data_IF_566952754072
#
_entry.id   IF_566952754072
#
_cell.length_a   1.000
_cell.length_b   1.000
_cell.length_c   1.000
_cell.angle_alpha   90.00
_cell.angle_beta   90.00
_cell.angle_gamma   90.00
#
_symmetry.space_group_name_H-M   'P 1'
#
loop_
_entity.id
_entity.type
_entity.pdbx_description
1 polymer ?
#
# COMPACT_ATOMS: atom_id res chain seq x y z
N UNK A 1 17.16 10.48 3.70
CA UNK A 1 17.25 10.45 5.19
C UNK A 1 15.89 11.43 5.39
N UNK A 2 14.83 10.74 5.93
CA UNK A 2 13.50 10.97 5.78
C UNK A 2 13.08 9.81 6.68
N UNK A 3 13.43 8.77 6.69
CA UNK A 3 12.88 7.74 7.31
C UNK A 3 13.41 6.52 8.42
N UNK A 4 14.31 7.45 9.09
CA UNK A 4 15.09 6.87 10.59
C UNK A 4 14.29 7.61 11.43
N UNK A 5 13.68 8.76 11.10
CA UNK A 5 12.93 9.76 12.38
C UNK A 5 11.86 10.02 11.72
N UNK A 6 10.76 9.78 12.45
CA UNK A 6 9.27 9.85 11.82
C UNK A 6 8.69 11.36 12.20
N UNK A 7 9.66 12.13 13.35
CA UNK A 7 9.49 13.29 13.55
C UNK A 7 10.66 14.44 12.80
N UNK A 8 11.19 13.96 11.13
CA UNK A 8 12.01 14.91 10.70
C UNK A 8 11.27 15.42 9.66
N UNK A 9 9.97 15.35 9.70
CA UNK A 9 9.30 16.11 8.66
C UNK A 9 8.59 17.40 9.85
N UNK A 10 9.11 17.70 10.94
CA UNK A 10 9.01 19.24 11.53
C UNK A 10 10.09 19.52 10.96
N UNK A 11 11.03 19.60 10.65
CA UNK A 11 12.00 20.24 10.19
C UNK A 11 12.40 19.96 8.71
N UNK A 12 11.56 19.91 7.66
CA UNK A 12 11.44 19.64 6.85
C UNK A 12 10.74 20.95 6.04
N UNK A 13 11.34 21.20 4.82
CA UNK A 13 10.63 22.14 4.11
C UNK A 13 8.86 21.85 4.34
N UNK A 14 8.45 23.56 3.44
CA UNK A 14 6.91 23.63 3.36
C UNK A 14 6.76 23.03 2.52
N UNK A 15 7.24 22.64 1.41
CA UNK A 15 6.82 22.10 0.13
C UNK A 15 6.99 20.07 0.73
N UNK A 16 7.76 19.92 1.56
CA UNK A 16 8.25 18.47 2.04
C UNK A 16 7.06 17.97 2.72
N UNK A 17 6.77 19.06 3.76
CA UNK A 17 5.70 18.77 4.47
C UNK A 17 4.09 18.96 3.83
N UNK A 18 4.01 19.11 2.79
CA UNK A 18 2.66 18.93 1.97
C UNK A 18 2.77 17.63 0.77
N UNK A 19 3.91 17.23 0.97
CA UNK A 19 4.35 16.25 0.12
C UNK A 19 3.40 14.62 0.85
N UNK A 20 2.32 14.26 0.19
CA UNK A 20 1.44 13.38 1.04
C UNK A 20 1.82 11.75 1.07
N UNK A 21 3.01 11.42 0.36
CA UNK A 21 3.20 10.05 0.00
C UNK A 21 4.62 10.68 1.52
N UNK A 22 5.48 11.46 1.35
CA UNK A 22 6.50 11.76 2.82
C UNK A 22 5.75 11.72 4.54
N UNK A 23 4.88 12.30 4.05
CA UNK A 23 4.00 12.62 5.64
C UNK A 23 3.17 11.32 5.75
N UNK A 24 3.14 10.39 4.98
CA UNK A 24 2.06 9.15 5.00
C UNK A 24 3.59 8.18 5.76
N UNK A 25 4.59 8.27 4.85
CA UNK A 25 5.90 7.86 5.99
C UNK A 25 6.24 7.76 6.95
N UNK A 26 6.22 9.03 7.59
CA UNK A 26 5.96 9.48 8.29
C UNK A 26 4.93 9.62 9.06
N UNK A 27 4.04 9.55 9.10
CA UNK A 27 2.96 9.22 9.99
C UNK A 27 2.63 7.58 10.57
N UNK A 28 3.66 6.58 9.36
CA UNK A 28 3.74 5.29 9.91
C UNK A 28 4.77 5.01 10.86
N UNK A 29 5.66 5.92 10.87
CA UNK A 29 6.26 5.54 12.18
C UNK A 29 6.48 6.47 13.34
N UNK A 30 5.56 7.56 13.08
CA UNK A 30 4.99 7.92 14.33
C UNK A 30 3.56 8.83 14.22
N UNK A 31 3.18 8.23 14.53
CA UNK A 31 1.28 8.82 14.49
C UNK A 31 1.60 10.65 14.63
N UNK A 32 2.24 11.06 15.75
CA UNK A 32 2.61 12.84 15.71
C UNK A 32 3.14 13.36 14.79
N UNK A 33 3.64 12.52 13.80
CA UNK A 33 4.26 13.38 12.97
C UNK A 33 2.77 14.22 11.93
N UNK A 34 1.72 14.02 12.32
CA UNK A 34 1.00 14.38 10.98
C UNK A 34 0.71 15.60 11.65
N UNK A 35 0.84 15.81 13.12
CA UNK A 35 0.81 17.42 13.63
C UNK A 35 2.04 18.53 12.64
N UNK A 36 2.83 18.43 11.96
CA UNK A 36 3.75 18.93 11.81
C UNK A 36 3.81 18.83 9.67
N UNK A 37 2.71 17.94 9.39
CA UNK A 37 2.13 18.21 8.08
C UNK A 37 1.70 19.77 7.65
N UNK A 38 1.63 20.18 6.25
CA UNK A 38 1.22 21.04 6.03
C UNK A 38 -0.39 21.01 6.69
N UNK A 39 -1.17 22.05 6.86
CA UNK A 39 -2.53 22.41 7.21
C UNK A 39 -3.51 21.83 6.45
N UNK A 40 -3.69 21.31 4.89
CA UNK A 40 -4.19 20.50 4.13
C UNK A 40 -4.38 19.53 4.23
N UNK A 41 -3.15 18.81 4.86
CA UNK A 41 -2.74 17.17 4.65
C UNK A 41 -3.50 16.79 6.47
N UNK A 42 -3.88 18.01 7.25
CA UNK A 42 -3.79 17.46 8.68
C UNK A 42 -5.04 16.58 8.60
N UNK A 43 -5.98 16.83 8.16
CA UNK A 43 -7.41 16.54 7.44
C UNK A 43 -7.93 15.22 6.70
N UNK A 44 -6.66 15.20 6.06
CA UNK A 44 -6.65 13.75 4.51
C UNK A 44 -6.87 12.63 5.69
N UNK A 45 -7.87 11.90 5.09
CA UNK A 45 -8.76 10.30 5.76
C UNK A 45 -7.64 9.36 5.36
N UNK A 46 -6.51 9.58 4.45
CA UNK A 46 -5.39 8.44 3.91
C UNK A 46 -4.52 8.63 5.17
N UNK A 47 -4.28 9.75 5.66
CA UNK A 47 -3.04 10.37 6.26
C UNK A 47 -3.48 9.68 8.07
N UNK A 48 -4.80 9.47 8.17
CA UNK A 48 -5.29 9.64 9.66
C UNK A 48 -4.51 8.22 9.99
N UNK A 49 -3.60 8.47 11.42
CA UNK A 49 -2.89 7.38 11.93
C UNK A 49 -3.53 5.52 12.04
N UNK A 50 -4.90 5.67 12.04
CA UNK A 50 -5.21 4.39 12.33
C UNK A 50 -5.79 3.76 10.92
N UNK A 51 -5.58 4.63 9.84
CA UNK A 51 -5.91 4.31 8.51
C UNK A 51 -4.42 3.70 7.90
N UNK A 52 -3.55 4.93 8.52
CA UNK A 52 -1.78 4.24 8.27
C UNK A 52 -1.28 2.97 9.08
N UNK A 53 -1.57 2.83 10.20
CA UNK A 53 -1.16 2.31 11.01
C UNK A 53 -1.85 0.61 10.35
N UNK A 54 -3.48 0.53 9.62
CA UNK A 54 -4.00 -0.54 8.66
C UNK A 54 -3.20 -0.83 7.62
N UNK A 55 -2.82 -0.31 6.70
CA UNK A 55 -1.88 0.19 5.54
C UNK A 55 -0.51 -0.85 5.22
N UNK A 56 -0.72 -2.46 4.43
CA UNK A 56 0.65 -2.95 4.87
C UNK A 56 1.10 -2.84 2.74
N UNK A 57 0.40 -2.02 2.59
CA UNK A 57 1.37 -1.63 0.99
C UNK A 57 2.71 -0.47 1.64
N UNK A 58 3.55 -1.33 1.67
CA UNK A 58 5.15 -0.64 1.68
C UNK A 58 5.28 0.56 0.82
N UNK A 59 5.59 1.87 1.43
CA UNK A 59 6.42 2.66 0.84
C UNK A 59 7.28 2.71 0.28
N UNK A 60 8.03 3.79 -0.81
CA UNK A 60 9.49 3.66 -1.54
C UNK A 60 10.16 3.77 -0.34
N UNK A 61 11.31 2.47 -0.33
CA UNK A 61 12.37 2.25 0.24
C UNK A 61 12.07 1.64 1.80
N UNK A 62 10.92 1.05 1.88
CA UNK A 62 10.79 0.23 3.05
C UNK A 62 11.13 -1.15 2.13
N UNK A 63 11.73 -2.02 3.70
CA UNK A 63 12.47 -3.46 3.35
C UNK A 63 11.58 -4.05 3.48
N UNK A 64 10.74 -4.43 2.17
CA UNK A 64 9.34 -5.39 2.38
C UNK A 64 9.89 -6.11 0.78
N UNK A 65 9.12 -7.69 0.82
CA UNK A 65 9.38 -8.22 -0.17
C UNK A 65 8.40 -8.10 -1.38
N UNK A 66 8.82 -8.16 -2.57
CA UNK A 66 7.61 -7.45 -3.66
C UNK A 66 7.10 -8.90 -4.04
N UNK A 67 5.69 -8.83 -4.16
CA UNK A 67 5.00 -9.58 -4.87
C UNK A 67 4.12 -8.64 -6.07
N UNK A 68 4.93 -9.59 -6.87
CA UNK A 68 4.00 -9.67 -8.58
C UNK A 68 1.99 -9.75 -8.62
N UNK A 69 1.75 -8.95 -9.13
CA UNK A 69 0.07 -9.31 -9.18
C UNK A 69 0.11 -9.43 -10.43
N UNK A 70 -0.51 -10.54 -11.04
CA UNK A 70 -0.62 -11.31 -11.64
C UNK A 70 -1.85 -10.67 -12.61
N UNK A 71 -2.37 -11.79 -13.61
CA UNK A 71 -3.86 -11.25 -13.90
C UNK A 71 -5.05 -11.85 -13.46
N UNK A 72 -5.56 -10.56 -13.05
CA UNK A 72 -7.15 -10.64 -12.82
C UNK A 72 -8.19 -11.12 -13.20
N UNK A 73 -8.78 -12.41 -12.94
CA UNK A 73 -9.74 -12.89 -13.90
C UNK A 73 -10.88 -12.92 -12.78
N UNK A 74 -12.21 -12.45 -13.56
CA UNK A 74 -13.90 -12.21 -12.98
C UNK A 74 -14.10 -13.98 -12.60
N UNK A 75 -14.30 -14.06 -11.58
CA UNK A 75 -15.50 -15.79 -11.06
C UNK A 75 -16.72 -14.89 -11.17
N UNK A 76 -17.19 -16.55 -11.64
CA UNK A 76 -19.12 -16.82 -11.71
C UNK A 76 -19.49 -16.53 -10.52
N UNK A 77 -20.57 -15.89 -9.74
CA UNK A 77 -21.33 -15.56 -8.59
C UNK A 77 -20.30 -14.02 -8.54
N UNK A 78 -19.13 -13.30 -9.08
CA UNK A 78 -19.16 -12.01 -8.35
C UNK A 78 -17.32 -12.52 -8.06
N UNK A 79 -16.70 -10.74 -7.76
CA UNK A 79 -15.29 -10.96 -7.15
C UNK A 79 -14.06 -11.36 -7.98
N UNK A 80 -13.07 -11.26 -8.16
CA UNK A 80 -11.97 -11.89 -8.51
C UNK A 80 -11.24 -12.48 -8.21
N UNK A 81 -10.50 -13.46 -8.80
CA UNK A 81 -9.28 -14.11 -8.62
C UNK A 81 -7.84 -13.80 -9.28
N UNK A 82 -7.04 -13.68 -8.20
CA UNK A 82 -5.78 -13.08 -8.62
C UNK A 82 -4.57 -13.89 -8.44
N UNK A 83 -3.85 -13.76 -9.26
CA UNK A 83 -2.33 -15.31 -8.91
C UNK A 83 -1.60 -13.62 -8.29
N UNK A 84 -0.70 -14.30 -7.38
CA UNK A 84 0.00 -13.57 -6.60
C UNK A 84 1.41 -14.52 -6.63
N UNK A 85 2.80 -13.39 -7.17
CA UNK A 85 4.31 -14.50 -6.95
C UNK A 85 4.92 -13.32 -6.82
N UNK A 86 6.00 -13.89 -5.56
CA UNK A 86 6.80 -13.17 -5.26
C UNK A 86 8.16 -13.83 -6.18
N UNK A 87 9.09 -12.65 -5.63
CA UNK A 87 10.22 -12.98 -6.00
C UNK A 87 11.03 -14.55 -6.03
N UNK A 88 10.87 -14.64 -4.83
CA UNK A 88 11.33 -16.30 -4.61
C UNK A 88 10.61 -17.59 -5.29
N UNK A 89 9.76 -17.54 -6.12
CA UNK A 89 8.97 -18.41 -6.87
C UNK A 89 7.88 -18.66 -5.90
N UNK A 90 7.47 -18.68 -5.52
CA UNK A 90 6.44 -18.68 -4.88
C UNK A 90 4.89 -17.79 -5.04
N UNK A 91 3.96 -18.97 -5.69
CA UNK A 91 2.84 -18.51 -6.50
C UNK A 91 1.65 -18.47 -5.73
N UNK A 92 0.68 -17.95 -5.50
CA UNK A 92 -0.73 -17.92 -4.91
C UNK A 92 -1.64 -17.52 -5.38
N UNK A 93 -2.86 -18.12 -5.37
CA UNK A 93 -3.93 -17.53 -6.41
C UNK A 93 -5.32 -17.05 -5.35
N UNK A 94 -5.59 -16.44 -5.31
CA UNK A 94 -6.54 -15.42 -4.47
C UNK A 94 -7.57 -14.96 -4.93
N UNK A 95 -8.99 -15.42 -4.16
CA UNK A 95 -10.33 -14.79 -4.48
C UNK A 95 -10.45 -13.82 -3.30
N UNK A 96 -10.79 -12.55 -4.23
CA UNK A 96 -11.71 -11.45 -3.32
C UNK A 96 -12.92 -10.93 -4.17
N UNK A 97 -13.74 -10.46 -2.83
CA UNK A 97 -14.99 -9.68 -3.17
C UNK A 97 -15.08 -9.30 -5.13
N UNK A 98 -15.85 -8.14 -4.99
CA UNK A 98 -16.28 -6.90 -5.98
C UNK A 98 -15.63 -5.86 -5.06
N UNK A 99 -15.76 -5.81 -4.79
CA UNK A 99 -15.53 -4.27 -3.68
C UNK A 99 -14.23 -4.14 -3.11
N UNK A 100 -13.42 -5.32 -2.74
CA UNK A 100 -12.05 -5.58 -2.21
C UNK A 100 -11.10 -4.42 -2.95
N UNK A 101 -10.49 -4.24 -2.00
CA UNK A 101 -9.09 -2.77 -2.75
C UNK A 101 -8.18 -3.50 -2.44
N UNK A 102 -6.87 -2.45 -3.21
CA UNK A 102 -5.42 -3.23 -3.20
C UNK A 102 -4.76 -3.46 -1.48
N UNK A 103 -5.55 -2.63 -0.41
CA UNK A 103 -5.44 -2.65 0.58
C UNK A 103 -5.43 -4.17 0.93
N UNK A 104 -6.74 -4.73 0.81
CA UNK A 104 -7.53 -6.00 1.51
C UNK A 104 -6.31 -7.08 0.36
N UNK A 105 -5.92 -6.57 -0.92
CA UNK A 105 -4.97 -7.60 -1.08
C UNK A 105 -3.53 -8.07 -0.82
N UNK A 106 -2.90 -6.78 -0.57
CA UNK A 106 -1.64 -6.35 0.40
C UNK A 106 -1.81 -7.20 2.18
N UNK A 107 -2.68 -7.29 2.59
CA UNK A 107 -3.08 -7.98 4.02
C UNK A 107 -2.85 -9.60 3.30
N UNK A 108 -3.64 -9.71 2.87
CA UNK A 108 -3.70 -11.26 2.95
C UNK A 108 -2.68 -11.47 1.69
N UNK A 109 -1.22 -11.20 0.60
CA UNK A 109 -0.58 -11.41 0.08
C UNK A 109 0.80 -11.37 1.85
N UNK A 110 0.68 -10.33 2.76
CA UNK A 110 1.27 -10.57 4.16
C UNK A 110 0.91 -11.94 4.60
N UNK A 111 -0.18 -12.23 5.10
CA UNK A 111 -0.18 -13.38 5.61
C UNK A 111 -0.08 -14.93 4.59
N UNK A 112 -0.12 -14.51 3.41
CA UNK A 112 -0.54 -16.30 2.89
C UNK A 112 1.39 -16.21 2.60
N UNK A 113 2.29 -14.99 2.61
CA UNK A 113 3.72 -15.67 2.27
C UNK A 113 4.39 -15.04 3.63
N UNK A 114 3.86 -14.71 4.48
CA UNK A 114 4.22 -14.80 6.47
C UNK A 114 5.24 -13.61 6.15
N UNK A 115 5.09 -12.58 5.34
CA UNK A 115 5.97 -11.22 5.67
C UNK A 115 6.56 -11.13 6.69
N UNK A 116 7.77 -11.40 7.08
CA UNK A 116 8.33 -10.33 8.26
C UNK A 116 8.46 -9.32 8.06
N UNK A 117 8.24 -8.64 9.05
CA UNK A 117 8.03 -7.03 9.08
C UNK A 117 6.49 -5.93 8.50
N UNK A 118 5.47 -7.25 8.30
CA UNK A 118 4.58 -7.28 7.89
C UNK A 118 3.97 -6.14 7.11
N UNK A 119 4.47 -6.08 6.10
CA UNK A 119 4.83 -5.05 4.59
C UNK A 119 5.07 -5.56 3.66
N UNK A 120 4.54 -5.27 1.70
CA UNK A 120 4.48 -5.65 1.06
C UNK A 120 4.52 -4.37 -0.02
N UNK A 121 5.60 -4.98 -0.82
CA UNK A 121 5.98 -4.20 -2.48
C UNK A 121 4.75 -4.53 -3.16
N UNK A 122 3.84 -4.05 -3.71
CA UNK A 122 2.85 -5.03 -4.83
C UNK A 122 2.97 -4.29 -6.04
N UNK A 123 2.99 -4.83 -6.99
CA UNK A 123 4.02 -4.48 -8.49
C UNK A 123 2.67 -5.17 -9.66
N UNK A 124 2.38 -4.31 -10.14
CA UNK A 124 1.03 -3.94 -11.41
C UNK A 124 1.73 -4.08 -12.71
N UNK A 125 1.85 -5.17 -13.33
CA UNK A 125 2.18 -4.64 -14.92
C UNK A 125 3.91 -3.79 -14.69
N UNK A 126 4.57 -4.27 -13.61
CA UNK A 126 5.66 -3.49 -13.76
C UNK A 126 5.80 -2.62 -12.88
N UNK A 127 4.61 -1.77 -12.12
CA UNK A 127 4.18 -0.42 -11.85
C UNK A 127 3.47 -0.59 -10.54
N UNK A 128 4.69 0.10 -9.42
CA UNK A 128 4.68 -0.35 -7.95
C UNK A 128 3.24 0.49 -7.53
N UNK A 129 2.30 -0.11 -6.39
CA UNK A 129 1.25 0.09 -6.26
C UNK A 129 2.45 1.27 -5.10
N UNK A 130 1.46 2.46 -5.12
CA UNK A 130 1.84 3.40 -3.29
C UNK A 130 0.76 3.08 -2.67
N UNK A 131 1.30 3.32 -1.20
CA UNK A 131 0.31 3.27 0.33
C UNK A 131 -1.04 3.91 -0.52
N UNK A 132 -0.83 5.29 -0.87
CA UNK A 132 -2.04 6.02 -1.17
C UNK A 132 -2.63 5.41 -2.18
N UNK A 133 -2.29 4.57 -2.77
CA UNK A 133 -3.14 3.92 -3.76
C UNK A 133 -3.86 2.12 -3.00
N UNK A 134 -3.96 2.21 -1.95
CA UNK A 134 -5.05 1.24 -1.23
C UNK A 134 -6.15 0.98 -1.64
N UNK A 135 -7.06 2.41 -1.77
CA UNK A 135 -8.54 2.44 -1.96
C UNK A 135 -8.77 1.86 -3.01
N UNK A 136 -7.68 1.32 -4.53
CA UNK A 136 -7.91 1.03 -5.65
C UNK A 136 -8.61 -0.43 -5.84
N UNK A 137 -9.82 -0.25 -6.63
CA UNK A 137 -10.37 -1.58 -6.63
C UNK A 137 -9.78 -2.76 -7.41
N UNK A 138 -9.89 -4.26 -7.20
CA UNK A 138 -9.05 -4.88 -7.57
C UNK A 138 -10.37 -5.37 -9.06
N UNK A 139 -11.05 -5.23 -8.70
CA UNK A 139 -12.15 -5.50 -10.31
C UNK A 139 -11.51 -5.04 -11.46
N UNK A 140 -10.73 -3.61 -11.15
CA UNK A 140 -10.43 -2.70 -12.32
C UNK A 140 -8.67 -3.41 -13.12
N UNK A 141 -8.53 -4.49 -11.82
CA UNK A 141 -7.49 -5.19 -12.73
C UNK A 141 -7.89 -6.13 -13.95
N UNK A 142 -8.95 -6.69 -13.60
CA UNK A 142 -9.58 -7.25 -14.58
C UNK A 142 -10.12 -6.96 -15.79
N UNK A 143 -10.19 -6.09 -16.01
CA UNK A 143 -10.72 -5.01 -16.75
C UNK A 143 -10.10 -4.95 -17.42
N UNK A 144 -8.37 -5.05 -17.29
CA UNK A 144 -7.20 -4.18 -18.33
C UNK A 144 -6.54 -5.07 -19.82
N UNK A 145 -7.12 -6.04 -19.55
CA UNK A 145 -6.58 -6.84 -20.92
C UNK A 145 -7.67 -6.14 -22.20
N UNK A 146 -7.00 -5.25 -22.75
CA UNK A 146 -7.06 -5.24 -24.01
C UNK A 146 -6.11 -5.24 -25.08
#
# INVERSE_FOLDING_TARGET
AVREFGLAIRDASEELRRTRDLVFEAVRSDSVALEFAHEDLKGDPDLQPERVAENRIAGQGALAPVCLVGPATRVLGGGVEIELATLSGEVATMRFTENATMGELAKSAVERFTVDGGLVHLSVAGNAVRPLDIAWPLVRLAQAVM
#
